data_IF_583867531985
#
_entry.id   IF_583867531985
#
_cell.length_a   1.000
_cell.length_b   1.000
_cell.length_c   1.000
_cell.angle_alpha   90.00
_cell.angle_beta   90.00
_cell.angle_gamma   90.00
#
_symmetry.space_group_name_H-M   'P 1'
#
loop_
_entity.id
_entity.type
_entity.pdbx_description
1 polymer ?
#
# COMPACT_ATOMS: atom_id res chain seq x y z
N UNK A 1 11.70 26.42 7.47
CA UNK A 1 10.58 26.64 6.99
C UNK A 1 9.83 25.72 7.93
N UNK A 2 8.15 26.10 7.95
CA UNK A 2 7.27 24.87 8.70
C UNK A 2 6.49 24.42 7.59
N UNK A 3 6.55 22.77 7.57
CA UNK A 3 5.73 22.00 6.21
C UNK A 3 4.89 21.42 7.52
N UNK A 4 3.98 21.22 6.73
CA UNK A 4 2.67 20.32 7.09
C UNK A 4 2.23 18.98 6.17
N UNK A 5 2.64 17.91 6.65
CA UNK A 5 2.21 16.59 5.84
C UNK A 5 1.05 16.18 5.95
N UNK A 6 0.53 15.88 5.56
CA UNK A 6 -0.80 14.79 5.59
C UNK A 6 -0.87 13.72 4.94
N UNK A 7 -1.07 12.77 5.26
CA UNK A 7 -1.85 11.32 5.06
C UNK A 7 -3.21 11.29 4.60
N UNK A 8 -3.74 11.81 3.34
CA UNK A 8 -5.06 11.92 3.35
C UNK A 8 -5.49 10.18 3.59
N UNK A 9 -6.93 10.06 4.11
CA UNK A 9 -7.67 9.03 4.22
C UNK A 9 -8.05 8.37 2.94
N UNK A 10 -8.46 7.30 3.25
CA UNK A 10 -9.54 6.74 2.14
C UNK A 10 -10.50 6.15 3.09
N UNK A 11 -11.82 6.67 2.77
CA UNK A 11 -12.81 6.40 4.06
C UNK A 11 -13.49 5.42 3.52
N UNK A 12 -13.37 4.08 2.52
CA UNK A 12 -13.60 2.62 2.79
C UNK A 12 -12.87 2.37 4.11
N UNK A 13 -12.31 2.76 4.30
CA UNK A 13 -11.96 2.52 5.48
C UNK A 13 -12.56 2.47 7.03
N UNK A 14 -13.76 3.21 6.72
CA UNK A 14 -14.51 3.94 7.73
C UNK A 14 -15.86 3.62 7.28
N UNK A 15 -16.67 2.66 6.60
CA UNK A 15 -17.69 2.30 6.35
C UNK A 15 -18.25 1.33 7.37
N UNK A 16 -17.51 1.34 8.47
CA UNK A 16 -17.93 0.16 9.64
C UNK A 16 -18.91 1.02 10.10
N UNK A 17 -20.13 0.26 10.56
CA UNK A 17 -20.92 1.03 11.42
C UNK A 17 -20.54 1.67 12.63
N UNK A 18 -21.64 2.69 12.72
CA UNK A 18 -20.92 3.78 13.97
C UNK A 18 -21.44 2.97 15.14
N UNK A 19 -22.32 1.93 15.04
CA UNK A 19 -22.68 0.52 16.18
C UNK A 19 -20.92 0.17 16.42
N UNK A 20 -20.39 0.22 15.35
CA UNK A 20 -19.20 -0.90 15.51
C UNK A 20 -17.89 -0.14 16.06
N UNK A 21 -17.71 0.93 16.07
CA UNK A 21 -16.92 1.64 15.66
C UNK A 21 -17.58 2.01 17.26
N UNK A 22 -18.44 2.78 17.87
CA UNK A 22 -18.69 2.80 19.44
C UNK A 22 -18.47 1.82 20.39
N UNK A 23 -18.60 0.72 19.88
CA UNK A 23 -18.28 -0.77 20.88
C UNK A 23 -16.90 -1.26 20.75
N UNK A 24 -16.26 -0.84 19.73
CA UNK A 24 -14.88 -1.15 19.95
C UNK A 24 -13.69 -0.03 19.60
N UNK A 25 -13.81 1.29 20.57
CA UNK A 25 -13.58 2.80 20.56
C UNK A 25 -11.82 2.59 20.76
N UNK A 26 -11.24 1.39 20.35
CA UNK A 26 -10.04 0.68 19.81
C UNK A 26 -9.65 -0.15 18.52
N UNK A 27 -10.88 0.15 18.08
CA UNK A 27 -10.63 -0.84 16.23
C UNK A 27 -10.59 0.49 15.55
N UNK A 28 -8.77 0.70 15.53
CA UNK A 28 -8.90 1.36 13.95
C UNK A 28 -8.32 0.46 12.69
N UNK A 29 -9.73 0.90 11.53
CA UNK A 29 -9.62 -0.11 10.54
C UNK A 29 -8.65 0.30 9.96
N UNK A 30 -7.54 -0.71 9.39
CA UNK A 30 -6.69 -0.23 8.20
C UNK A 30 -5.98 1.21 8.92
N UNK A 31 -4.60 0.53 9.54
CA UNK A 31 -3.91 2.16 8.84
C UNK A 31 -2.26 1.28 9.44
N UNK A 32 -1.57 0.78 8.20
CA UNK A 32 -0.51 1.16 7.86
C UNK A 32 0.46 2.55 8.25
N UNK A 33 1.05 2.69 9.40
CA UNK A 33 1.83 3.76 9.47
C UNK A 33 2.56 4.12 7.96
N UNK A 34 2.10 5.64 7.56
CA UNK A 34 2.17 6.39 6.88
C UNK A 34 3.58 6.64 5.92
N UNK A 35 4.24 5.42 5.82
CA UNK A 35 5.99 5.55 5.71
C UNK A 35 6.20 6.45 4.36
N UNK A 36 5.40 7.02 3.71
CA UNK A 36 5.82 8.13 2.52
C UNK A 36 5.87 9.81 3.48
N UNK A 37 5.17 9.87 3.90
CA UNK A 37 5.20 11.00 5.03
C UNK A 37 6.04 11.25 5.87
N UNK A 38 6.12 9.92 6.35
CA UNK A 38 7.38 9.66 7.64
C UNK A 38 9.33 9.67 6.83
N UNK A 39 9.17 9.36 6.02
CA UNK A 39 10.19 9.71 5.02
C UNK A 39 10.57 11.17 4.54
N UNK A 40 9.31 11.99 3.93
CA UNK A 40 9.29 13.04 3.45
C UNK A 40 9.87 13.93 4.99
N UNK A 41 9.34 13.77 6.07
CA UNK A 41 9.37 14.66 7.33
C UNK A 41 11.15 14.51 7.87
N UNK A 42 11.66 13.30 7.72
CA UNK A 42 12.88 12.85 8.38
C UNK A 42 13.92 13.59 7.33
N UNK A 43 13.68 13.41 5.59
CA UNK A 43 14.63 14.02 4.72
C UNK A 43 14.11 16.13 5.19
N UNK A 44 13.43 16.77 5.58
CA UNK A 44 13.01 18.32 5.91
C UNK A 44 13.67 18.09 6.99
N UNK A 45 13.44 17.23 8.04
CA UNK A 45 14.02 17.63 9.44
C UNK A 45 15.68 17.84 8.54
N UNK A 46 16.10 16.76 8.30
CA UNK A 46 18.13 16.60 8.23
C UNK A 46 18.09 17.87 7.40
N UNK A 47 17.14 18.32 6.21
CA UNK A 47 17.45 19.82 5.96
C UNK A 47 17.69 21.16 6.55
N UNK A 48 17.06 20.71 7.74
CA UNK A 48 16.68 22.26 8.80
C UNK A 48 15.21 22.50 8.72
N UNK A 49 14.64 21.97 8.21
CA UNK A 49 12.99 22.26 8.36
C UNK A 49 12.60 22.14 9.72
N UNK A 50 10.98 22.84 9.90
CA UNK A 50 9.88 22.16 11.03
C UNK A 50 9.30 21.24 9.95
N UNK A 51 8.54 20.08 10.31
CA UNK A 51 8.35 19.10 9.63
C UNK A 51 6.63 18.83 10.96
N UNK A 52 5.52 18.66 10.73
CA UNK A 52 4.47 18.51 11.33
C UNK A 52 3.65 17.40 10.44
N UNK A 53 3.36 16.57 10.73
CA UNK A 53 2.68 15.22 9.88
C UNK A 53 1.25 15.20 10.79
N UNK A 54 0.01 15.04 10.05
CA UNK A 54 -1.21 14.37 10.31
C UNK A 54 -1.72 13.13 9.64
N UNK A 55 -1.98 12.05 9.97
CA UNK A 55 -2.10 11.08 9.70
C UNK A 55 -4.13 10.96 9.89
N UNK A 56 -4.74 11.22 8.84
CA UNK A 56 -6.64 11.14 8.60
C UNK A 56 -6.70 9.10 8.86
N UNK A 57 -5.79 8.21 8.84
CA UNK A 57 -6.13 6.75 9.01
C UNK A 57 -6.59 7.03 10.80
N UNK A 58 -5.95 8.23 11.52
CA UNK A 58 -6.92 8.31 13.30
C UNK A 58 -8.01 9.15 13.09
N UNK A 59 -8.76 8.49 13.62
CA UNK A 59 -10.40 9.23 13.51
C UNK A 59 -10.03 10.79 14.47
N UNK A 60 -9.49 10.82 14.96
CA UNK A 60 -8.91 12.25 16.34
C UNK A 60 -8.09 13.03 14.83
N UNK A 61 -8.11 12.99 13.87
CA UNK A 61 -7.46 13.89 12.87
C UNK A 61 -8.57 14.61 11.67
N UNK A 62 -9.58 14.52 11.96
CA UNK A 62 -10.39 15.48 10.96
C UNK A 62 -10.11 16.24 10.32
N UNK A 63 -10.80 16.92 8.88
CA UNK A 63 -10.30 17.75 8.50
C UNK A 63 -10.48 19.72 9.27
N UNK A 64 -11.14 19.63 9.78
CA UNK A 64 -11.03 20.43 10.90
C UNK A 64 -9.67 20.87 12.08
N UNK A 65 -9.01 19.46 12.28
CA UNK A 65 -8.12 19.89 13.29
C UNK A 65 -6.95 20.02 12.51
N UNK A 66 -6.75 19.65 11.19
CA UNK A 66 -5.79 20.20 9.92
C UNK A 66 -6.18 21.51 10.09
N UNK A 67 -7.17 21.87 9.64
CA UNK A 67 -7.57 23.50 8.74
C UNK A 67 -6.72 24.62 10.37
N UNK A 68 -7.62 24.39 11.39
CA UNK A 68 -7.12 25.12 12.47
C UNK A 68 -5.42 24.86 12.64
N UNK A 69 -5.07 23.85 12.65
CA UNK A 69 -3.68 24.11 12.75
C UNK A 69 -2.58 24.90 11.70
N UNK A 70 -3.27 24.86 10.42
CA UNK A 70 -3.17 25.66 9.55
C UNK A 70 -3.33 27.03 9.68
N UNK A 71 -4.31 27.42 9.95
CA UNK A 71 -4.33 28.93 10.58
C UNK A 71 -3.86 29.10 11.87
N UNK A 72 -3.36 28.57 12.72
CA UNK A 72 -2.53 28.63 13.76
C UNK A 72 -0.92 28.62 13.51
N UNK A 73 -0.62 27.98 13.09
CA UNK A 73 0.71 27.49 13.21
C UNK A 73 1.53 28.25 11.53
N UNK A 74 0.52 28.49 10.88
CA UNK A 74 1.15 29.45 9.09
C UNK A 74 2.05 28.98 8.32
N UNK A 75 2.32 27.18 8.25
CA UNK A 75 3.14 26.87 7.24
C UNK A 75 2.96 27.22 6.10
N UNK A 76 4.55 27.60 5.48
CA UNK A 76 4.64 27.75 3.89
C UNK A 76 4.00 27.14 3.15
N UNK A 77 4.27 25.63 3.12
CA UNK A 77 3.80 24.52 2.70
C UNK A 77 2.60 23.37 3.00
N UNK A 78 1.44 22.77 2.71
CA UNK A 78 1.20 21.89 3.02
C UNK A 78 1.19 20.61 2.07
N UNK A 79 1.57 19.27 2.10
CA UNK A 79 1.67 18.70 1.33
C UNK A 79 0.41 17.49 1.54
N UNK A 80 -0.31 17.12 0.81
CA UNK A 80 -1.48 16.27 1.09
C UNK A 80 -1.16 15.03 0.00
N UNK A 81 -0.78 13.96 1.13
CA UNK A 81 -0.35 12.31 0.10
C UNK A 81 -1.18 11.51 0.33
N UNK A 82 -1.72 11.31 -1.07
CA UNK A 82 -2.42 10.08 -1.01
C UNK A 82 -2.16 8.77 -2.37
N UNK A 83 -2.47 8.08 -1.63
CA UNK A 83 -1.94 6.36 -2.91
C UNK A 83 -3.47 5.78 -3.71
N UNK A 84 -4.42 6.07 -3.71
CA UNK A 84 -5.53 5.02 -4.33
C UNK A 84 -6.45 6.30 -4.78
N UNK A 85 -6.76 6.09 -6.19
CA UNK A 85 -8.20 6.31 -6.56
C UNK A 85 -9.52 6.87 -5.50
N UNK A 86 -9.43 6.29 -4.62
CA UNK A 86 -10.45 6.52 -3.58
C UNK A 86 -10.46 7.65 -2.76
N UNK A 87 -8.95 7.80 -1.93
CA UNK A 87 -8.46 8.84 -1.10
C UNK A 87 -8.61 10.60 -1.84
N UNK A 88 -8.66 10.16 -3.58
CA UNK A 88 -8.58 11.55 -4.18
C UNK A 88 -9.54 12.62 -4.07
N UNK A 89 -10.90 12.15 -4.04
CA UNK A 89 -12.06 12.92 -3.72
C UNK A 89 -11.89 13.45 -2.36
N UNK A 90 -11.12 13.14 -1.23
CA UNK A 90 -11.30 13.38 0.07
C UNK A 90 -9.79 14.19 0.15
N UNK A 91 -8.95 14.06 -0.54
CA UNK A 91 -7.84 14.99 -0.51
C UNK A 91 -8.40 16.46 -1.43
N UNK A 92 -9.45 16.67 -2.48
CA UNK A 92 -9.72 17.74 -3.29
C UNK A 92 -10.82 18.37 -2.09
N UNK A 93 -11.66 17.47 -1.15
CA UNK A 93 -12.07 17.83 -0.34
C UNK A 93 -11.15 19.04 0.52
N UNK A 94 -10.58 18.19 1.05
CA UNK A 94 -9.39 18.87 2.18
C UNK A 94 -8.84 19.82 1.47
N UNK A 95 -8.14 19.96 0.51
CA UNK A 95 -7.38 20.94 -0.35
C UNK A 95 -8.46 22.47 -0.85
N UNK A 96 -9.61 22.13 -1.11
CA UNK A 96 -11.10 23.19 -1.33
C UNK A 96 -11.24 24.12 0.08
N UNK A 97 -11.50 23.01 1.54
CA UNK A 97 -11.54 23.87 2.49
C UNK A 97 -10.32 24.63 2.91
N UNK A 98 -9.06 24.18 2.83
CA UNK A 98 -7.91 24.84 3.26
C UNK A 98 -7.49 26.44 2.57
N UNK A 99 -7.89 25.94 1.42
CA UNK A 99 -7.69 27.89 0.35
C UNK A 99 -8.79 28.11 0.68
N UNK A 100 -10.20 27.68 1.09
CA UNK A 100 -11.63 28.73 1.56
C UNK A 100 -10.85 29.61 2.85
N UNK A 101 -10.21 29.13 3.81
CA UNK A 101 -9.79 29.58 5.23
C UNK A 101 -8.14 30.59 4.90
N UNK A 102 -7.87 29.80 4.01
CA UNK A 102 -6.05 30.23 3.77
C UNK A 102 -5.77 30.19 2.25
N UNK A 103 -5.83 31.95 1.69
CA UNK A 103 -5.54 31.69 0.62
C UNK A 103 -3.97 31.76 0.31
N UNK A 104 -2.98 31.87 1.31
CA UNK A 104 -1.39 32.38 1.50
C UNK A 104 -0.74 30.81 1.23
N UNK A 105 -1.28 29.72 1.83
CA UNK A 105 -0.63 28.65 2.23
C UNK A 105 -0.35 27.81 1.03
N UNK A 106 1.13 27.52 0.61
CA UNK A 106 1.24 26.47 -0.90
C UNK A 106 0.81 25.41 -0.30
N UNK A 107 -0.10 24.37 -1.40
CA UNK A 107 -0.35 23.42 -1.34
C UNK A 107 0.18 22.53 -2.02
N UNK A 108 0.59 21.54 -1.93
CA UNK A 108 1.19 20.39 -2.83
C UNK A 108 0.09 18.63 -2.77
N UNK A 109 0.18 18.35 -3.82
CA UNK A 109 -0.27 17.12 -3.54
C UNK A 109 0.84 15.79 -3.97
N UNK A 110 0.92 14.45 -3.63
CA UNK A 110 1.80 13.90 -3.89
C UNK A 110 1.01 12.14 -3.46
N UNK A 111 2.37 11.22 -4.08
CA UNK A 111 1.56 9.68 -4.12
C UNK A 111 1.42 9.27 -4.95
N UNK A 112 1.23 7.84 -5.38
CA UNK A 112 1.17 6.87 -6.94
C UNK A 112 0.25 7.79 -7.75
N UNK A 113 -1.13 7.91 -6.96
CA UNK A 113 -2.24 8.15 -7.86
C UNK A 113 -1.92 9.49 -8.48
N UNK A 114 -1.89 10.48 -7.55
CA UNK A 114 -1.52 11.84 -8.28
C UNK A 114 0.04 12.06 -9.17
N UNK A 115 1.02 11.32 -9.05
CA UNK A 115 2.36 10.76 -9.61
C UNK A 115 2.09 10.87 -11.57
N UNK A 116 0.55 9.87 -11.25
CA UNK A 116 0.15 8.69 -12.59
C UNK A 116 -1.06 9.91 -13.26
N UNK A 117 -1.63 10.61 -12.70
CA UNK A 117 -2.59 11.53 -12.99
C UNK A 117 -2.43 13.18 -12.61
N UNK A 118 -1.62 13.43 -13.16
CA UNK A 118 -1.03 14.84 -12.73
C UNK A 118 -1.73 15.85 -13.19
N UNK A 119 -1.45 16.00 -14.71
CA UNK A 119 -2.15 17.40 -15.40
C UNK A 119 -3.72 17.06 -15.05
N UNK A 120 -4.40 15.83 -15.03
CA UNK A 120 -5.78 15.47 -14.76
C UNK A 120 -6.19 16.45 -13.15
N UNK A 121 -5.54 15.72 -12.33
CA UNK A 121 -5.20 16.29 -10.99
C UNK A 121 -5.56 17.67 -10.55
N UNK A 122 -4.59 18.43 -11.57
CA UNK A 122 -3.90 20.02 -11.75
C UNK A 122 -5.14 20.35 -12.43
N UNK A 123 -5.68 19.76 -13.19
CA UNK A 123 -7.31 20.77 -14.06
C UNK A 123 -8.61 20.22 -13.37
N UNK A 124 -8.55 19.42 -12.07
CA UNK A 124 -9.42 18.64 -11.53
C UNK A 124 -9.52 19.49 -10.09
N UNK A 125 -8.34 19.94 -9.66
CA UNK A 125 -8.27 20.72 -8.45
C UNK A 125 -6.92 22.24 -8.61
N UNK A 126 -7.59 23.34 -9.10
CA UNK A 126 -6.84 24.29 -9.12
C UNK A 126 -6.67 24.50 -8.25
N UNK A 127 -7.24 24.53 -6.59
CA UNK A 127 -6.82 24.90 -5.04
C UNK A 127 -5.50 24.53 -5.02
N UNK A 128 -5.19 23.82 -5.45
CA UNK A 128 -3.73 23.28 -5.35
C UNK A 128 -2.90 23.50 -6.04
N UNK A 129 -1.52 23.52 -5.27
CA UNK A 129 -0.47 24.85 -6.48
C UNK A 129 0.17 23.64 -6.96
N UNK A 130 0.32 22.53 -6.50
CA UNK A 130 1.50 21.67 -7.33
C UNK A 130 1.19 20.44 -6.82
N UNK A 131 1.46 19.52 -8.16
CA UNK A 131 1.29 17.99 -8.06
C UNK A 131 2.49 17.37 -8.50
N UNK A 132 3.16 17.17 -7.63
CA UNK A 132 4.66 16.36 -7.62
C UNK A 132 4.66 14.97 -8.00
N UNK A 133 5.00 14.72 -8.85
CA UNK A 133 5.52 12.59 -9.50
C UNK A 133 6.53 12.67 -9.20
N UNK A 134 6.77 10.95 -8.67
CA UNK A 134 7.42 10.23 -8.59
C UNK A 134 8.16 10.14 -7.19
N UNK A 135 9.11 9.83 -6.87
CA UNK A 135 9.91 10.11 -5.40
C UNK A 135 9.53 10.95 -4.48
N UNK A 136 9.43 11.08 -3.26
CA UNK A 136 9.36 12.33 -2.50
C UNK A 136 10.04 13.30 -2.39
N UNK A 137 11.36 12.20 -1.61
CA UNK A 137 12.62 12.72 -0.97
C UNK A 137 13.12 14.04 -1.30
N UNK A 138 13.92 13.97 -2.25
CA UNK A 138 14.51 15.11 -3.16
C UNK A 138 14.17 16.17 -3.85
N UNK A 139 12.27 15.87 -4.64
CA UNK A 139 11.48 16.32 -4.99
C UNK A 139 11.36 17.81 -3.69
N UNK A 140 10.87 16.86 -2.76
CA UNK A 140 10.44 18.22 -1.48
C UNK A 140 11.36 19.11 -1.30
N UNK A 141 12.69 18.51 -1.18
CA UNK A 141 13.17 19.83 -0.81
C UNK A 141 14.04 20.91 -1.91
N UNK A 142 13.84 20.27 -3.10
CA UNK A 142 13.62 21.35 -4.19
C UNK A 142 12.54 22.16 -4.35
N UNK A 143 11.58 21.68 -3.98
CA UNK A 143 10.30 22.51 -4.43
C UNK A 143 9.70 23.46 -3.12
N UNK A 144 10.70 22.75 -1.39
CA UNK A 144 10.52 23.77 -0.68
C UNK A 144 11.86 25.32 -1.07
N UNK A 145 12.76 24.92 -1.00
CA UNK A 145 13.69 26.46 -1.50
C UNK A 145 12.82 27.07 -2.63
N UNK A 146 11.79 26.97 -3.44
CA UNK A 146 11.67 27.19 -4.92
C UNK A 146 9.99 27.27 -4.65
N UNK A 147 9.43 27.32 -3.81
CA UNK A 147 7.92 27.67 -3.64
C UNK A 147 7.54 28.62 -4.38
N UNK A 148 7.93 29.84 -4.92
CA UNK A 148 7.32 30.77 -4.99
C UNK A 148 7.82 30.93 -7.14
N UNK A 149 8.66 30.11 -7.60
CA UNK A 149 9.02 29.39 -8.86
C UNK A 149 9.33 28.47 -8.95
N UNK A 150 8.42 27.40 -8.88
CA UNK A 150 8.61 26.06 -9.60
C UNK A 150 9.41 25.69 -10.67
N UNK A 151 9.22 26.57 -11.60
CA UNK A 151 9.69 26.62 -13.25
C UNK A 151 11.10 25.41 -13.36
N UNK A 152 11.58 25.42 -12.39
CA UNK A 152 13.22 23.88 -12.39
C UNK A 152 13.08 22.81 -11.73
N UNK A 153 11.91 23.11 -10.73
CA UNK A 153 11.67 21.38 -10.03
C UNK A 153 11.35 20.90 -10.95
N UNK A 154 12.09 19.89 -11.25
CA UNK A 154 11.71 18.84 -12.07
C UNK A 154 10.80 17.48 -10.71
N UNK A 155 10.04 17.26 -11.72
CA UNK A 155 8.56 16.07 -11.29
C UNK A 155 7.63 17.24 -10.62
N UNK A 156 7.41 18.60 -11.02
CA UNK A 156 6.48 19.23 -10.30
C UNK A 156 5.02 19.42 -11.95
N UNK A 157 4.18 19.43 -11.34
CA UNK A 157 3.24 19.53 -12.39
C UNK A 157 2.38 21.00 -11.69
N UNK A 158 2.41 21.76 -12.16
CA UNK A 158 1.58 23.33 -11.79
C UNK A 158 1.28 24.25 -12.85
N UNK A 159 0.51 25.32 -12.38
CA UNK A 159 -0.33 25.91 -13.38
C UNK A 159 0.54 27.59 -13.62
N UNK A 160 0.29 28.17 -14.47
CA UNK A 160 0.94 29.71 -15.28
C UNK A 160 -0.48 30.10 -16.02
N UNK A 161 -1.02 31.14 -15.86
CA UNK A 161 -2.00 31.90 -17.14
C UNK A 161 -2.81 31.22 -17.55
N UNK A 162 -3.41 30.24 -16.30
CA UNK A 162 -4.66 29.02 -16.68
C UNK A 162 -4.29 27.84 -17.39
N UNK A 163 -3.01 28.03 -17.56
CA UNK A 163 -2.62 26.69 -18.11
C UNK A 163 -1.57 25.82 -17.49
N UNK A 164 -1.74 24.43 -18.06
CA UNK A 164 -1.22 23.15 -16.53
C UNK A 164 0.48 23.21 -17.50
N UNK A 165 1.33 22.88 -16.38
CA UNK A 165 2.83 22.75 -16.95
C UNK A 165 3.71 21.76 -16.58
N UNK A 166 4.13 20.71 -17.07
CA UNK A 166 4.48 19.69 -16.46
C UNK A 166 6.13 19.58 -17.01
N UNK A 167 6.57 19.79 -15.49
CA UNK A 167 8.17 20.01 -15.99
C UNK A 167 8.41 18.63 -16.30
N UNK A 168 9.95 18.29 -16.56
CA UNK A 168 10.04 17.23 -16.69
C UNK A 168 10.33 16.22 -15.98
N UNK A 169 10.05 15.12 -16.09
CA UNK A 169 10.22 13.91 -14.82
C UNK A 169 11.69 14.10 -14.55
N UNK A 170 11.46 13.58 -13.21
CA UNK A 170 12.80 13.72 -12.32
C UNK A 170 13.67 11.78 -12.21
N UNK A 171 14.81 12.43 -12.43
CA UNK A 171 15.42 10.91 -12.48
C UNK A 171 15.39 9.88 -11.04
N UNK A 172 15.11 8.95 -11.20
CA UNK A 172 14.79 7.94 -10.15
C UNK A 172 16.11 7.84 -9.62
N UNK A 173 16.26 7.96 -8.07
CA UNK A 173 17.23 7.93 -7.46
C UNK A 173 17.65 6.23 -6.98
N UNK A 174 18.84 5.42 -7.47
CA UNK A 174 18.95 4.76 -7.28
C UNK A 174 19.85 4.27 -6.06
N UNK A 175 20.15 5.31 -5.23
CA UNK A 175 21.07 5.05 -3.80
C UNK A 175 20.31 5.45 -2.90
N UNK A 176 19.31 4.24 -2.59
CA UNK A 176 18.25 4.57 -1.35
C UNK A 176 18.86 4.30 -0.27
N UNK A 177 19.81 3.95 -0.19
CA UNK A 177 20.33 4.38 1.35
C UNK A 177 21.13 5.76 1.92
N UNK A 178 21.17 6.91 0.69
CA UNK A 178 21.50 7.95 1.19
C UNK A 178 20.26 9.08 2.04
N UNK A 179 19.18 8.43 2.04
CA UNK A 179 17.93 8.77 2.79
C UNK A 179 17.78 8.27 4.42
N UNK A 180 17.18 9.34 5.42
CA UNK A 180 17.07 8.75 6.43
C UNK A 180 16.08 8.07 7.06
N UNK A 181 16.47 7.45 8.41
CA UNK A 181 15.20 6.68 8.45
C UNK A 181 14.02 7.22 8.54
N UNK A 182 12.83 6.48 8.21
CA UNK A 182 11.40 7.35 8.35
C UNK A 182 11.09 7.82 9.98
N UNK A 183 10.81 8.68 9.77
CA UNK A 183 11.24 10.00 11.25
C UNK A 183 9.04 9.23 11.66
N UNK A 184 9.33 8.41 12.58
CA UNK A 184 8.24 7.42 13.46
C UNK A 184 7.87 7.98 14.65
N UNK A 185 8.74 8.70 14.94
CA UNK A 185 8.43 9.68 16.51
C UNK A 185 8.28 10.60 16.27
N UNK A 186 8.05 11.40 15.19
CA UNK A 186 6.94 12.66 15.65
C UNK A 186 5.57 12.54 15.29
N UNK A 187 4.89 11.25 14.99
CA UNK A 187 3.93 10.67 14.57
C UNK A 187 3.56 10.22 15.97
N UNK A 188 2.27 10.64 16.81
CA UNK A 188 2.01 10.15 17.79
C UNK A 188 0.77 9.20 17.37
N UNK A 189 1.03 7.45 17.07
CA UNK A 189 0.69 6.38 16.61
C UNK A 189 0.40 5.89 17.47
N UNK A 190 -0.62 5.85 18.43
CA UNK A 190 -0.98 4.76 19.62
C UNK A 190 -1.58 3.47 18.10
N UNK A 191 -0.27 2.50 17.89
CA UNK A 191 -0.56 1.47 16.93
C UNK A 191 -0.05 0.28 17.25
N UNK A 192 -0.28 0.48 18.85
CA UNK A 192 -0.39 -0.91 19.63
C UNK A 192 -2.03 -1.45 19.70
N UNK A 193 -2.81 -0.43 19.26
CA UNK A 193 -4.47 -1.09 19.96
C UNK A 193 -5.26 -0.77 18.46
N UNK A 194 -4.31 -0.67 17.58
CA UNK A 194 -5.09 -1.18 16.25
C UNK A 194 -4.57 -1.64 15.10
N UNK A 195 -4.44 -3.12 15.16
CA UNK A 195 -4.54 -3.73 13.92
C UNK A 195 -5.72 -3.53 12.72
N UNK A 196 -4.51 -3.94 11.52
CA UNK A 196 -5.64 -3.91 10.13
C UNK A 196 -5.61 -5.09 10.37
N UNK A 197 -7.63 -4.89 10.55
CA UNK A 197 -8.37 -6.38 10.00
C UNK A 197 -7.44 -7.31 8.91
N UNK A 198 -7.06 -6.40 7.96
CA UNK A 198 -6.85 -7.11 6.18
C UNK A 198 -5.23 -7.43 6.71
N UNK A 199 -4.60 -6.64 7.89
CA UNK A 199 -3.04 -7.74 7.92
C UNK A 199 -3.52 -8.98 8.65
N UNK A 200 -3.08 -10.06 8.58
CA UNK A 200 -3.22 -11.63 8.98
C UNK A 200 -2.69 -10.80 10.63
N UNK A 201 -3.27 -11.17 11.59
CA UNK A 201 -2.72 -10.93 12.51
C UNK A 201 -1.74 -11.62 13.76
N UNK A 202 -0.41 -11.50 12.86
CA UNK A 202 0.10 -12.50 12.90
C UNK A 202 1.85 -11.92 13.62
N UNK A 203 1.90 -10.64 12.86
CA UNK A 203 2.98 -9.79 13.31
C UNK A 203 3.02 -9.58 15.24
N UNK A 204 3.88 -9.48 15.97
CA UNK A 204 3.23 -9.60 17.25
C UNK A 204 2.22 -8.51 17.93
N UNK A 205 1.89 -8.49 19.00
CA UNK A 205 0.43 -7.18 18.94
C UNK A 205 1.35 -5.84 19.72
N UNK A 206 2.88 -6.36 20.02
CA UNK A 206 3.73 -5.38 20.20
C UNK A 206 4.01 -4.36 19.32
N UNK A 207 4.56 -3.24 19.44
CA UNK A 207 4.65 -1.94 18.76
C UNK A 207 5.01 -2.46 17.27
N UNK A 208 4.22 -2.10 16.54
CA UNK A 208 4.43 -2.55 14.85
C UNK A 208 4.36 -1.24 14.06
N UNK A 209 5.26 -1.34 12.89
CA UNK A 209 5.35 -0.20 12.00
C UNK A 209 5.49 -1.22 10.49
N UNK A 210 5.17 0.16 9.72
CA UNK A 210 5.94 -0.27 8.31
C UNK A 210 7.42 0.29 8.04
N UNK A 211 8.39 -0.99 6.90
CA UNK A 211 9.45 -0.64 6.65
C UNK A 211 9.30 -1.10 5.02
N UNK A 212 10.24 0.08 4.03
CA UNK A 212 10.31 0.35 2.88
C UNK A 212 11.86 -0.33 2.55
N UNK A 213 11.67 -1.57 1.77
CA UNK A 213 13.51 -2.27 1.53
C UNK A 213 13.67 -1.81 0.53
N UNK A 214 13.01 -1.81 -0.52
CA UNK A 214 13.18 -2.16 -2.35
C UNK A 214 11.67 -1.05 -2.25
N UNK A 215 11.92 -0.49 -3.62
CA UNK A 215 10.83 -0.36 -4.71
C UNK A 215 10.65 -0.40 -6.08
N UNK A 216 9.52 -0.35 -6.36
CA UNK A 216 9.39 -1.25 -7.71
C UNK A 216 9.26 -2.78 -8.41
N UNK A 217 8.82 -3.01 -9.35
CA UNK A 217 8.49 -4.16 -9.91
C UNK A 217 8.43 -4.28 -11.30
N UNK A 218 9.54 -5.32 -11.75
CA UNK A 218 9.73 -5.16 -13.19
C UNK A 218 8.63 -5.82 -14.14
N UNK A 219 7.82 -6.84 -13.31
CA UNK A 219 7.15 -7.61 -14.17
C UNK A 219 5.87 -6.88 -15.27
N UNK A 220 5.11 -7.09 -16.08
CA UNK A 220 4.85 -6.33 -17.07
C UNK A 220 3.00 -6.93 -16.36
N UNK A 221 2.22 -7.04 -15.16
CA UNK A 221 1.21 -7.21 -15.02
C UNK A 221 -0.05 -6.21 -15.33
N UNK A 222 -1.19 -6.43 -16.42
CA UNK A 222 -2.18 -5.50 -17.05
C UNK A 222 -2.40 -4.91 -16.04
N UNK A 223 -3.18 -4.86 -15.12
CA UNK A 223 -3.56 -4.41 -13.96
C UNK A 223 -2.81 -3.28 -13.09
N UNK A 224 -1.67 -3.59 -13.29
CA UNK A 224 -0.85 -3.33 -11.76
C UNK A 224 0.08 -1.57 -12.70
N UNK A 225 -0.20 -0.89 -11.66
CA UNK A 225 0.19 0.47 -11.25
C UNK A 225 1.48 0.71 -11.26
N UNK A 226 2.73 0.06 -10.24
CA UNK A 226 3.78 0.19 -10.05
C UNK A 226 5.20 -0.23 -11.07
N UNK A 227 4.57 -1.23 -12.07
CA UNK A 227 6.19 -0.76 -13.38
C UNK A 227 5.68 0.31 -13.50
N UNK A 228 4.53 1.27 -13.99
CA UNK A 228 4.05 2.44 -14.47
C UNK A 228 4.95 3.19 -13.83
N UNK A 229 4.83 3.70 -12.26
CA UNK A 229 5.29 4.41 -11.70
C UNK A 229 6.69 4.40 -11.67
N UNK A 230 7.38 3.17 -11.44
CA UNK A 230 8.71 2.85 -11.51
C UNK A 230 9.40 2.76 -12.68
N UNK A 231 9.01 2.89 -13.54
CA UNK A 231 8.92 2.67 -15.19
C UNK A 231 10.05 1.24 -15.34
N UNK A 232 9.00 0.09 -14.87
CA UNK A 232 9.33 -1.31 -14.97
C UNK A 232 11.10 -1.16 -13.78
N UNK A 233 11.40 -0.37 -13.05
CA UNK A 233 12.74 -0.53 -12.57
C UNK A 233 12.25 -1.10 -11.26
N UNK A 234 13.26 -1.68 -10.67
CA UNK A 234 13.13 -2.36 -9.25
C UNK A 234 14.76 -1.68 -8.99
N UNK A 235 14.91 -0.99 -7.09
CA UNK A 235 15.66 -0.66 -6.58
C UNK A 235 15.80 -0.96 -5.13
N UNK A 236 16.35 -1.15 -4.78
CA UNK A 236 16.42 -1.29 -3.33
C UNK A 236 17.69 -1.01 -2.39
N UNK A 237 17.40 -0.69 -1.14
CA UNK A 237 18.55 -0.36 0.01
C UNK A 237 19.35 -1.72 0.22
N UNK A 238 20.36 -1.10 0.46
CA UNK A 238 21.76 -2.10 1.03
C UNK A 238 21.02 -3.16 2.19
N UNK A 239 21.40 -4.35 2.13
CA UNK A 239 21.61 -5.29 3.34
C UNK A 239 21.63 -4.61 4.57
N UNK A 240 23.06 -4.19 4.65
CA UNK A 240 22.97 -3.35 6.07
C UNK A 240 22.78 -2.13 6.59
N UNK A 241 22.04 -1.41 5.75
CA UNK A 241 21.23 -0.10 5.99
C UNK A 241 19.66 -0.62 6.73
N UNK A 242 19.35 -2.00 5.77
CA UNK A 242 17.74 -2.70 5.90
C UNK A 242 18.22 -2.88 7.85
N UNK A 243 19.47 -3.74 8.05
CA UNK A 243 19.67 -4.22 9.26
C UNK A 243 20.08 -3.25 10.45
N UNK A 244 20.28 -2.39 9.88
CA UNK A 244 20.93 -0.97 10.60
C UNK A 244 19.60 -0.43 11.09
N UNK A 245 18.46 0.06 10.03
CA UNK A 245 16.89 0.41 10.64
C UNK A 245 16.25 -0.62 11.78
N UNK A 246 16.25 -2.29 11.43
CA UNK A 246 15.54 -2.92 11.81
C UNK A 246 16.10 -2.98 13.29
N UNK A 247 17.71 -2.95 13.22
CA UNK A 247 18.09 -2.62 15.14
C UNK A 247 17.61 -1.37 15.44
N UNK A 248 17.87 -0.29 15.03
CA UNK A 248 17.36 0.92 15.31
C UNK A 248 16.13 0.78 16.06
N UNK A 249 14.64 0.22 15.16
CA UNK A 249 13.48 -0.05 15.69
C UNK A 249 13.49 -0.40 16.20
N UNK A 250 13.98 -1.77 17.02
CA UNK A 250 13.98 -2.84 17.96
C UNK A 250 14.71 -1.87 19.28
N UNK A 251 15.43 -1.28 19.20
CA UNK A 251 15.76 -0.52 20.27
C UNK A 251 14.83 0.43 20.56
N UNK A 252 14.00 1.25 20.08
CA UNK A 252 13.16 2.14 20.31
C UNK A 252 12.25 0.85 20.46
N UNK A 253 11.40 0.13 20.92
CA UNK A 253 10.74 -0.82 21.42
C UNK A 253 9.54 -1.69 20.10
N UNK A 254 9.97 -1.66 19.11
CA UNK A 254 9.16 -1.71 18.24
C UNK A 254 9.66 -3.48 18.31
N UNK A 255 8.15 -4.46 18.08
CA UNK A 255 8.38 -5.83 18.15
C UNK A 255 8.25 -6.43 16.87
N UNK A 256 7.45 -5.80 15.81
CA UNK A 256 6.76 -6.06 14.32
C UNK A 256 6.99 -5.19 13.79
N UNK A 257 7.62 -5.44 12.23
CA UNK A 257 8.07 -4.66 11.20
C UNK A 257 7.40 -5.60 10.47
N UNK A 258 6.66 -4.55 9.28
CA UNK A 258 6.03 -5.24 7.78
C UNK A 258 6.67 -4.33 6.73
N UNK A 259 7.39 -4.79 5.26
CA UNK A 259 7.78 -4.65 4.78
C UNK A 259 6.94 -4.93 3.65
N UNK A 260 6.45 -3.52 3.53
CA UNK A 260 5.69 -2.79 2.10
C UNK A 260 6.47 -2.63 1.04
N UNK A 261 7.43 -3.47 0.73
CA UNK A 261 8.04 -3.58 -0.23
C UNK A 261 7.16 -4.27 -1.53
N UNK A 262 6.93 -3.31 -2.84
CA UNK A 262 6.50 -3.81 -4.16
C UNK A 262 6.91 -5.59 -4.30
N UNK A 263 8.28 -5.76 -4.26
CA UNK A 263 8.27 -7.14 -4.36
C UNK A 263 9.82 -7.30 -3.03
N UNK A 264 9.87 -8.18 -2.08
CA UNK A 264 10.71 -8.53 -1.85
C UNK A 264 11.64 -9.40 -2.20
N UNK A 265 11.48 -10.54 -2.90
CA UNK A 265 11.91 -11.78 -3.20
C UNK A 265 12.42 -11.28 -4.23
N UNK A 266 13.08 -10.50 -5.20
CA UNK A 266 13.81 -10.68 -5.96
C UNK A 266 14.80 -11.19 -6.46
N UNK A 267 15.97 -10.48 -5.44
CA UNK A 267 16.99 -10.55 -5.35
C UNK A 267 17.67 -11.54 -4.54
N UNK A 268 17.91 -12.60 -4.16
CA UNK A 268 18.00 -13.95 -3.32
C UNK A 268 19.44 -13.51 -2.83
N UNK A 269 20.79 -13.43 -3.06
CA UNK A 269 21.85 -12.86 -2.66
C UNK A 269 21.54 -11.26 -1.69
N UNK A 270 20.54 -10.85 -1.70
CA UNK A 270 20.37 -9.62 -0.45
C UNK A 270 19.26 -9.78 0.30
N UNK A 271 18.42 -11.07 -0.20
CA UNK A 271 17.80 -11.76 1.07
C UNK A 271 18.27 -12.49 2.44
N UNK A 272 19.33 -13.52 1.60
CA UNK A 272 20.49 -14.03 2.05
C UNK A 272 21.55 -13.08 3.71
N UNK A 273 22.11 -11.89 2.50
CA UNK A 273 22.53 -11.18 3.36
C UNK A 273 21.61 -10.47 4.73
N UNK A 274 20.41 -10.14 4.28
CA UNK A 274 19.51 -9.55 5.19
C UNK A 274 19.25 -10.24 6.33
N UNK A 275 19.22 -12.07 6.15
CA UNK A 275 18.69 -12.50 7.05
C UNK A 275 20.10 -13.06 7.69
N UNK A 276 21.10 -13.38 7.31
CA UNK A 276 22.24 -13.28 7.87
C UNK A 276 23.00 -12.02 9.00
N UNK A 277 22.11 -10.58 8.27
CA UNK A 277 22.82 -9.81 9.57
C UNK A 277 21.86 -9.46 10.52
N UNK A 278 20.66 -9.79 10.34
CA UNK A 278 19.39 -10.10 11.48
C UNK A 278 19.94 -11.36 12.38
N UNK A 279 20.81 -12.27 12.01
CA UNK A 279 21.27 -12.85 13.11
C UNK A 279 22.36 -12.74 13.89
N UNK A 280 23.33 -12.25 12.77
CA UNK A 280 24.57 -11.36 13.46
C UNK A 280 24.21 -10.35 14.68
N UNK A 281 23.27 -9.45 14.12
CA UNK A 281 23.09 -8.60 15.60
C UNK A 281 22.23 -9.30 16.28
N UNK A 282 22.04 -10.17 16.47
CA UNK A 282 21.04 -11.05 17.75
C UNK A 282 19.40 -10.12 17.28
N UNK A 283 19.14 -9.61 16.24
CA UNK A 283 17.84 -9.07 16.69
C UNK A 283 16.79 -10.34 16.67
N UNK A 284 15.71 -10.13 17.60
CA UNK A 284 14.28 -10.68 17.83
C UNK A 284 13.04 -10.11 16.94
N UNK A 285 13.20 -8.91 16.30
CA UNK A 285 12.09 -8.44 15.65
C UNK A 285 11.75 -9.29 14.54
N UNK A 286 9.98 -9.80 14.61
CA UNK A 286 9.47 -9.70 13.77
C UNK A 286 9.11 -9.69 12.57
N UNK A 287 9.56 -9.94 11.51
CA UNK A 287 8.76 -9.20 10.26
C UNK A 287 8.00 -10.45 8.95
N UNK A 288 7.11 -9.47 8.39
CA UNK A 288 6.61 -10.05 7.27
C UNK A 288 6.91 -9.15 5.74
N UNK A 289 6.39 -10.13 4.83
CA UNK A 289 6.71 -9.77 3.40
C UNK A 289 5.78 -9.99 2.39
N UNK A 290 5.43 -9.22 1.23
CA UNK A 290 4.94 -9.45 0.31
C UNK A 290 5.98 -9.80 -1.19
N UNK A 291 5.38 -11.01 -1.97
CA UNK A 291 6.01 -11.02 -3.16
C UNK A 291 5.05 -11.89 -3.81
N UNK A 292 5.95 -12.40 -5.24
CA UNK A 292 5.08 -13.11 -6.42
C UNK A 292 5.78 -14.59 -5.97
N UNK A 293 5.18 -15.72 -6.21
CA UNK A 293 5.16 -17.22 -6.38
C UNK A 293 6.43 -17.84 -6.88
N UNK A 294 6.39 -17.11 -8.13
CA UNK A 294 7.80 -17.60 -8.67
C UNK A 294 9.15 -16.77 -8.90
N UNK A 295 9.10 -16.66 -7.60
CA UNK A 295 10.54 -15.90 -6.61
C UNK A 295 11.75 -17.22 -7.36
N UNK A 296 12.63 -16.76 -7.28
CA UNK A 296 14.04 -17.29 -7.42
C UNK A 296 14.46 -17.89 -5.79
N UNK A 297 14.27 -16.86 -5.14
CA UNK A 297 14.40 -16.92 -3.54
C UNK A 297 13.49 -17.70 -2.45
N UNK A 298 12.49 -18.66 -3.11
CA UNK A 298 11.67 -19.88 -2.25
C UNK A 298 12.57 -20.83 -1.31
N UNK A 299 14.20 -20.96 -1.81
CA UNK A 299 15.15 -21.64 -0.77
C UNK A 299 15.66 -21.01 -0.19
N UNK A 300 15.96 -19.78 0.17
CA UNK A 300 15.32 -18.69 1.36
C UNK A 300 14.39 -19.18 2.31
N UNK A 301 13.13 -18.86 2.10
CA UNK A 301 12.18 -19.52 3.02
C UNK A 301 12.67 -20.12 4.69
N UNK A 302 13.38 -21.27 4.54
CA UNK A 302 14.24 -21.59 6.02
C UNK A 302 15.27 -20.56 6.38
N UNK A 303 15.96 -19.78 5.89
CA UNK A 303 16.39 -18.49 6.51
C UNK A 303 15.84 -17.46 6.88
N UNK A 304 14.92 -16.83 6.36
CA UNK A 304 14.01 -16.09 6.89
C UNK A 304 13.18 -16.47 7.84
N UNK A 305 12.68 -17.97 7.89
CA UNK A 305 11.82 -18.16 9.16
C UNK A 305 12.93 -18.20 10.33
N UNK A 306 14.22 -18.72 10.37
CA UNK A 306 15.04 -18.67 11.44
C UNK A 306 15.47 -17.01 11.98
N UNK A 307 15.47 -16.22 10.83
CA UNK A 307 15.59 -14.81 10.79
C UNK A 307 14.46 -13.90 11.35
N UNK A 308 13.42 -14.24 11.71
CA UNK A 308 11.90 -14.32 12.47
C UNK A 308 11.29 -13.50 11.38
N UNK A 309 11.21 -13.90 9.66
CA UNK A 309 10.34 -13.73 9.27
C UNK A 309 8.84 -14.56 9.40
N UNK A 310 8.21 -13.98 10.07
CA UNK A 310 7.07 -14.47 10.40
C UNK A 310 5.36 -15.04 9.27
N UNK A 311 5.58 -14.11 8.40
CA UNK A 311 4.43 -13.76 7.51
C UNK A 311 4.98 -13.83 6.08
N UNK A 312 4.44 -14.15 5.17
CA UNK A 312 4.69 -14.09 3.87
C UNK A 312 3.27 -14.27 2.89
N UNK A 313 2.92 -13.21 2.35
CA UNK A 313 2.11 -12.36 1.23
C UNK A 313 2.36 -12.73 0.52
N UNK A 314 1.62 -13.75 -0.54
CA UNK A 314 1.50 -14.33 -2.26
C UNK A 314 0.37 -13.35 -3.02
N UNK A 315 0.88 -12.48 -3.85
CA UNK A 315 -0.22 -12.82 -4.73
C UNK A 315 -0.31 -13.76 -5.71
N UNK A 316 -1.59 -14.24 -5.81
CA UNK A 316 -1.74 -15.13 -6.36
C UNK A 316 -2.71 -14.63 -7.63
N UNK A 317 -3.45 -14.24 -7.56
CA UNK A 317 -4.59 -13.08 -8.34
C UNK A 317 -5.61 -14.62 -8.43
N UNK A 318 -5.27 -15.83 -9.31
CA UNK A 318 -6.38 -16.56 -9.89
C UNK A 318 -6.20 -18.31 -9.73
N UNK A 319 -6.97 -18.85 -9.54
CA UNK A 319 -6.87 -20.61 -9.53
C UNK A 319 -6.73 -20.71 -11.34
N UNK A 320 -7.04 -20.08 -12.19
CA UNK A 320 -7.64 -20.11 -13.65
C UNK A 320 -6.15 -19.76 -14.52
N UNK A 321 -5.76 -20.67 -15.26
CA UNK A 321 -4.47 -20.04 -16.00
C UNK A 321 -4.62 -19.40 -16.61
N UNK A 322 -5.91 -19.72 -17.69
CA UNK A 322 -6.32 -19.27 -18.39
C UNK A 322 -6.10 -17.03 -18.06
N UNK A 323 -6.74 -17.09 -16.84
CA UNK A 323 -6.64 -16.01 -16.17
C UNK A 323 -5.50 -15.16 -15.74
N UNK A 324 -4.82 -15.98 -15.31
CA UNK A 324 -3.32 -15.52 -14.85
C UNK A 324 -2.45 -15.01 -15.98
N UNK A 325 -2.85 -15.57 -17.08
CA UNK A 325 -2.19 -15.86 -18.81
C UNK A 325 -2.93 -14.06 -19.03
N UNK A 326 -3.47 -13.91 -19.29
CA UNK A 326 -4.74 -12.77 -19.39
C UNK A 326 -4.51 -11.31 -18.58
N UNK A 327 -3.38 -11.81 -17.73
CA UNK A 327 -3.62 -10.84 -16.36
C UNK A 327 -1.70 -10.31 -16.44
N UNK A 328 -0.98 -10.89 -17.76
CA UNK A 328 0.14 -10.81 -18.13
C UNK A 328 1.08 -11.71 -16.64
N UNK A 329 0.69 -12.60 -15.91
CA UNK A 329 1.19 -12.43 -14.61
C UNK A 329 2.42 -13.63 -14.89
N UNK A 330 2.68 -13.77 -15.76
CA UNK A 330 3.79 -14.89 -15.67
C UNK A 330 4.06 -15.79 -15.09
N UNK A 331 3.30 -16.85 -13.66
CA UNK A 331 3.14 -17.50 -13.33
C UNK A 331 2.20 -18.82 -13.65
N UNK A 332 2.98 -19.97 -12.98
CA UNK A 332 2.03 -20.92 -13.09
C UNK A 332 0.84 -21.41 -11.91
N UNK A 333 0.34 -22.37 -11.70
CA UNK A 333 -0.93 -22.95 -10.47
C UNK A 333 0.04 -24.07 -10.05
N UNK A 334 1.04 -24.49 -10.83
CA UNK A 334 2.21 -25.37 -10.03
C UNK A 334 2.88 -25.03 -9.07
N UNK A 335 3.48 -23.63 -9.77
CA UNK A 335 4.55 -22.16 -8.85
C UNK A 335 4.17 -22.04 -7.78
N UNK A 336 2.75 -21.91 -7.97
CA UNK A 336 1.82 -21.47 -6.71
C UNK A 336 1.49 -22.22 -5.70
N UNK A 337 1.18 -23.64 -6.08
CA UNK A 337 1.13 -24.49 -5.28
C UNK A 337 2.60 -24.99 -4.44
N UNK A 338 3.41 -25.29 -5.30
CA UNK A 338 4.98 -25.43 -4.87
C UNK A 338 5.28 -24.01 -3.69
N UNK A 339 5.30 -22.36 -4.02
CA UNK A 339 5.77 -21.61 -3.42
C UNK A 339 5.23 -21.73 -1.49
N UNK A 340 3.81 -21.36 -1.96
CA UNK A 340 3.13 -21.89 -0.70
C UNK A 340 3.23 -23.12 0.39
N UNK A 341 3.21 -24.12 0.03
CA UNK A 341 4.02 -25.23 0.45
C UNK A 341 5.38 -24.96 0.79
N UNK A 342 5.93 -24.45 0.10
CA UNK A 342 8.11 -24.46 0.88
C UNK A 342 7.86 -23.48 1.98
N UNK A 343 6.61 -22.61 1.64
CA UNK A 343 6.72 -21.18 2.78
C UNK A 343 6.36 -22.25 4.18
N UNK A 344 5.24 -23.10 4.23
CA UNK A 344 4.37 -23.74 5.28
C UNK A 344 6.43 -24.51 5.44
N UNK A 345 6.81 -25.57 5.11
CA UNK A 345 7.47 -26.35 5.30
C UNK A 345 8.93 -25.57 5.77
N UNK A 346 9.14 -24.53 5.24
CA UNK A 346 10.08 -24.09 6.02
C UNK A 346 10.09 -22.84 7.30
N UNK A 347 8.30 -23.27 7.87
CA UNK A 347 8.15 -22.87 8.69
C UNK A 347 7.81 -21.45 9.24
N UNK A 348 7.30 -20.32 7.85
CA UNK A 348 6.70 -19.60 8.04
C UNK A 348 5.33 -19.76 8.47
N UNK A 349 4.95 -18.86 9.89
CA UNK A 349 4.02 -18.73 10.82
C UNK A 349 2.43 -19.11 9.98
N UNK A 350 2.33 -17.98 9.20
CA UNK A 350 1.55 -17.13 8.14
C UNK A 350 1.90 -17.04 6.94
N UNK A 351 0.72 -18.07 5.98
CA UNK A 351 1.28 -17.65 4.69
C UNK A 351 -0.07 -17.18 3.89
N UNK A 352 0.17 -15.90 3.89
CA UNK A 352 -1.40 -15.41 2.84
C UNK A 352 -1.39 -15.46 1.58
N UNK A 353 -3.00 -15.58 0.94
CA UNK A 353 -3.08 -15.55 -0.37
C UNK A 353 -3.62 -14.54 -1.15
N UNK A 354 -3.32 -13.71 -1.67
CA UNK A 354 -4.49 -12.63 -2.45
C UNK A 354 -4.95 -13.18 -3.79
N UNK A 355 -5.88 -12.85 -4.26
CA UNK A 355 -6.58 -13.31 -5.13
C UNK A 355 -7.77 -12.22 -5.26
N UNK A 356 -8.36 -12.17 -6.97
CA UNK A 356 -8.73 -11.27 -7.43
C UNK A 356 -10.03 -12.16 -8.42
N UNK A 357 -10.96 -11.37 -8.11
CA UNK A 357 -12.60 -11.69 -8.94
C UNK A 357 -12.64 -10.35 -9.94
N UNK A 358 -13.28 -10.65 -10.81
CA UNK A 358 -14.01 -9.90 -11.92
C UNK A 358 -12.98 -9.35 -12.36
N UNK A 359 -12.00 -10.34 -13.35
CA UNK A 359 -10.92 -10.07 -13.89
C UNK A 359 -11.18 -10.14 -15.30
N UNK A 360 -10.54 -9.20 -16.10
CA UNK A 360 -11.14 -9.21 -17.88
C UNK A 360 -11.16 -10.50 -18.14
N UNK A 361 -12.55 -10.77 -18.88
CA UNK A 361 -12.96 -12.14 -19.32
C UNK A 361 -13.14 -13.51 -18.45
N UNK A 362 -12.92 -13.01 -17.37
CA UNK A 362 -13.29 -13.94 -16.22
C UNK A 362 -14.33 -14.39 -16.51
N UNK A 363 -15.10 -15.67 -16.63
CA UNK A 363 -16.04 -16.85 -16.50
C UNK A 363 -16.83 -17.12 -14.43
N UNK A 364 -17.44 -17.24 -14.50
CA UNK A 364 -18.30 -17.88 -13.40
C UNK A 364 -17.81 -19.21 -13.14
N UNK A 365 -17.34 -20.08 -13.84
CA UNK A 365 -16.54 -20.96 -13.61
C UNK A 365 -14.73 -20.93 -13.35
N UNK A 366 -14.32 -19.87 -13.76
CA UNK A 366 -13.24 -19.26 -13.56
C UNK A 366 -12.69 -18.84 -12.20
N UNK A 367 -14.16 -17.86 -11.74
CA UNK A 367 -14.08 -17.83 -10.44
C UNK A 367 -14.06 -18.65 -9.83
N UNK A 368 -15.21 -19.81 -9.74
CA UNK A 368 -15.48 -21.35 -8.70
C UNK A 368 -13.81 -21.68 -8.95
N UNK A 369 -12.97 -21.71 -9.88
CA UNK A 369 -11.63 -22.34 -10.12
C UNK A 369 -11.07 -22.24 -8.86
N UNK A 370 -10.95 -21.02 -9.08
CA UNK A 370 -10.01 -19.78 -8.10
C UNK A 370 -10.32 -20.02 -6.96
N UNK A 371 -11.59 -20.54 -6.29
CA UNK A 371 -11.67 -20.86 -4.79
C UNK A 371 -11.62 -22.03 -4.68
N UNK A 372 -11.75 -22.98 -5.56
CA UNK A 372 -11.53 -24.18 -5.58
C UNK A 372 -9.71 -24.54 -5.55
N UNK A 373 -9.46 -23.64 -6.21
CA UNK A 373 -7.60 -23.96 -6.24
C UNK A 373 -7.43 -23.08 -4.55
N UNK A 374 -7.42 -22.27 -4.08
CA UNK A 374 -7.18 -21.62 -2.83
C UNK A 374 -7.64 -22.43 -1.50
N UNK A 375 -9.10 -23.38 -1.57
CA UNK A 375 -8.91 -24.20 -0.83
C UNK A 375 -8.34 -25.47 -0.74
N UNK A 376 -7.47 -25.67 -1.78
CA UNK A 376 -6.44 -27.02 -1.61
C UNK A 376 -5.20 -26.78 -1.26
N UNK A 377 -4.81 -25.56 -0.96
CA UNK A 377 -3.47 -24.55 -0.99
C UNK A 377 -3.83 -24.70 0.65
N UNK A 378 -2.23 -24.60 1.72
CA UNK A 378 -2.41 -25.08 2.98
C UNK A 378 -2.32 -23.24 3.25
N UNK A 379 -2.26 -22.51 2.74
CA UNK A 379 -3.18 -20.79 3.11
C UNK A 379 -3.68 -20.67 5.04
N UNK A 380 -2.78 -20.11 5.34
CA UNK A 380 -3.40 -19.41 6.81
C UNK A 380 -4.09 -18.51 6.55
N UNK A 381 -4.27 -17.52 5.64
CA UNK A 381 -5.79 -16.63 5.40
C UNK A 381 -5.32 -16.27 3.82
N UNK A 382 -6.09 -15.19 3.55
CA UNK A 382 -6.63 -15.30 2.10
C UNK A 382 -7.47 -13.83 1.82
N UNK A 383 -7.14 -13.22 0.74
CA UNK A 383 -8.37 -11.96 0.45
C UNK A 383 -8.57 -12.50 -0.74
N UNK A 384 -10.05 -11.94 -1.12
CA UNK A 384 -10.41 -12.10 -2.63
C UNK A 384 -10.99 -10.93 -2.71
N UNK A 385 -10.49 -9.93 -3.26
CA UNK A 385 -10.81 -8.72 -3.89
C UNK A 385 -11.40 -8.21 -5.50
N UNK A 386 -12.36 -7.61 -5.75
CA UNK A 386 -12.89 -7.53 -6.95
C UNK A 386 -11.84 -6.10 -7.30
N UNK A 387 -11.39 -6.83 -8.77
CA UNK A 387 -10.48 -6.52 -9.39
C UNK A 387 -10.78 -4.61 -9.80
N UNK A 388 -9.97 -4.35 -9.54
CA UNK A 388 -9.87 -2.62 -9.76
C UNK A 388 -9.04 -2.07 -10.84
N UNK A 389 -9.36 -1.75 -12.02
CA UNK A 389 -8.70 -0.81 -13.07
C UNK A 389 -8.24 0.80 -12.57
N UNK A 390 -7.11 0.54 -12.82
CA UNK A 390 -5.88 2.06 -12.67
C UNK A 390 -5.90 2.71 -13.35
N UNK A 391 -6.46 4.14 -13.71
CA UNK A 391 -6.24 4.32 -14.57
C UNK A 391 -4.35 4.43 -14.62
N UNK A 392 -3.96 4.50 -16.57
CA UNK A 392 -2.69 4.90 -16.59
C UNK A 392 -2.52 3.01 -17.03
N UNK A 393 -2.75 2.19 -16.29
CA UNK A 393 -2.13 0.67 -16.34
C UNK A 393 -3.13 0.38 -18.03
N UNK A 394 -2.16 -0.72 -18.75
CA UNK A 394 -2.55 -1.45 -19.67
C UNK A 394 -3.57 -2.02 -20.39
N UNK A 395 -4.53 -2.50 -18.80
CA UNK A 395 -5.44 -2.61 -18.49
C UNK A 395 -6.72 -1.88 -18.50
N UNK A 396 -6.43 -0.70 -18.32
CA UNK A 396 -7.44 0.84 -18.16
C UNK A 396 -7.00 1.63 -19.93
N UNK A 397 -5.73 1.05 -20.82
CA UNK A 397 -6.13 1.54 -22.02
C UNK A 397 -6.67 0.73 -23.24
N UNK A 398 -6.87 -0.59 -22.49
CA UNK A 398 -7.63 -1.29 -23.00
C UNK A 398 -9.55 -1.11 -22.93
N UNK A 399 -9.49 -1.02 -21.40
CA UNK A 399 -10.83 -0.52 -21.73
C UNK A 399 -11.52 0.87 -22.45
N UNK A 400 -10.93 2.11 -22.43
CA UNK A 400 -10.65 3.42 -23.14
C UNK A 400 -11.25 2.12 -24.37
N UNK A 401 -10.24 1.82 -25.45
CA UNK A 401 -10.14 1.11 -26.36
C UNK A 401 -11.15 0.60 -26.78
N UNK A 402 -11.93 0.07 -25.56
CA UNK A 402 -13.83 -0.73 -25.82
C UNK A 402 -14.61 -0.27 -25.54
N UNK A 403 -14.62 1.05 -25.23
CA UNK A 403 -15.17 2.15 -24.87
C UNK A 403 -16.30 1.69 -23.50
N UNK A 404 -15.42 0.90 -22.18
CA UNK A 404 -15.77 0.91 -21.00
C UNK A 404 -15.59 1.35 -19.99
N UNK A 405 -14.53 2.16 -20.33
CA UNK A 405 -13.95 3.25 -19.51
C UNK A 405 -14.05 4.70 -20.45
N UNK A 406 -14.10 6.19 -19.86
CA UNK A 406 -13.89 7.11 -20.78
C UNK A 406 -12.83 8.06 -19.51
N UNK A 407 -12.20 8.93 -20.11
CA UNK A 407 -11.77 10.31 -19.29
C UNK A 407 -12.03 10.93 -18.52
N UNK A 408 -13.73 11.39 -18.83
CA UNK A 408 -14.74 11.81 -18.07
C UNK A 408 -15.13 11.29 -16.91
N UNK A 409 -15.14 10.11 -16.80
CA UNK A 409 -15.55 8.78 -15.97
C UNK A 409 -15.53 9.27 -14.42
N UNK A 410 -16.29 9.47 -13.59
CA UNK A 410 -16.47 9.61 -11.97
C UNK A 410 -15.00 8.51 -11.95
N UNK A 411 -14.39 8.63 -11.48
CA UNK A 411 -13.43 7.14 -11.13
C UNK A 411 -13.69 6.80 -9.63
N UNK A 412 -13.89 7.68 -8.87
CA UNK A 412 -14.53 6.56 -7.76
C UNK A 412 -15.70 5.43 -7.67
N UNK A 413 -16.73 5.97 -9.12
CA UNK A 413 -17.35 5.18 -9.42
C UNK A 413 -16.47 3.65 -9.88
N UNK A 414 -15.44 3.68 -10.32
CA UNK A 414 -14.99 2.59 -11.14
C UNK A 414 -14.04 1.89 -9.84
N UNK A 415 -14.02 2.25 -8.75
CA UNK A 415 -13.37 2.08 -7.74
C UNK A 415 -14.68 0.65 -7.02
N UNK A 416 -15.82 1.47 -6.74
CA UNK A 416 -16.62 0.64 -5.75
C UNK A 416 -17.05 -0.63 -6.69
N UNK A 417 -16.28 -0.40 -8.16
CA UNK A 417 -16.90 -1.52 -9.30
C UNK A 417 -18.09 -1.95 -9.16
N UNK A 418 -19.14 -1.23 -8.70
CA UNK A 418 -20.67 -1.26 -8.81
C UNK A 418 -21.30 -0.72 -10.24
N UNK A 419 -20.81 0.10 -10.69
CA UNK A 419 -21.36 0.49 -12.27
C UNK A 419 -20.01 0.60 -13.29
N UNK A 420 -19.26 -0.04 -13.15
CA UNK A 420 -18.43 -0.56 -14.41
C UNK A 420 -17.93 -2.19 -14.27
N UNK A 421 -18.46 -2.72 -15.28
CA UNK A 421 -17.82 -3.99 -14.99
C UNK A 421 -17.12 -4.67 -16.03
N UNK A 422 -16.01 -4.70 -15.55
CA UNK A 422 -14.72 -4.77 -16.25
C UNK A 422 -14.94 -6.12 -16.64
N UNK A 423 -15.44 -7.33 -16.08
CA UNK A 423 -15.85 -8.40 -17.14
C UNK A 423 -17.23 -8.21 -17.91
N UNK A 424 -17.49 -9.37 -18.69
CA UNK A 424 -18.66 -9.74 -19.53
C UNK A 424 -19.53 -10.01 -18.30
N UNK A 425 -19.81 -10.03 -16.89
CA UNK A 425 -20.59 -10.44 -15.62
C UNK A 425 -21.25 -9.34 -15.19
N UNK A 426 -22.40 -9.20 -14.49
CA UNK A 426 -23.22 -8.50 -13.96
C UNK A 426 -22.30 -8.31 -12.59
N UNK A 427 -21.96 -7.39 -12.13
CA UNK A 427 -21.36 -7.07 -10.85
C UNK A 427 -21.80 -7.83 -9.47
N UNK A 428 -23.28 -7.63 -9.72
CA UNK A 428 -24.35 -8.41 -8.58
C UNK A 428 -24.15 -10.39 -9.12
N UNK A 429 -23.98 -10.70 -10.12
CA UNK A 429 -23.40 -12.15 -10.59
C UNK A 429 -22.17 -12.14 -9.84
N UNK A 430 -20.64 -11.10 -10.03
CA UNK A 430 -19.46 -11.47 -9.17
C UNK A 430 -19.44 -11.78 -7.49
N UNK A 431 -20.52 -10.53 -6.94
CA UNK A 431 -20.89 -10.69 -5.59
C UNK A 431 -21.13 -11.59 -5.36
N UNK A 432 -22.49 -12.52 -5.51
CA UNK A 432 -22.67 -13.37 -5.60
C UNK A 432 -21.95 -14.78 -5.06
N UNK A 433 -20.82 -14.78 -6.55
CA UNK A 433 -20.22 -15.81 -6.72
C UNK A 433 -18.95 -15.88 -5.43
N UNK A 434 -18.27 -14.50 -5.45
CA UNK A 434 -17.81 -14.53 -4.72
C UNK A 434 -17.76 -14.67 -3.12
N UNK A 435 -19.27 -14.46 -2.37
CA UNK A 435 -19.80 -14.32 -1.21
C UNK A 435 -20.37 -16.22 -1.29
N UNK A 436 -20.78 -16.60 -1.67
CA UNK A 436 -20.78 -18.23 -1.85
C UNK A 436 -19.44 -19.06 -1.99
N UNK A 437 -18.34 -18.55 -2.68
CA UNK A 437 -17.50 -18.99 -2.95
C UNK A 437 -16.09 -18.91 -1.46
N UNK A 438 -16.75 -17.66 -0.62
CA UNK A 438 -15.88 -17.69 0.78
C UNK A 438 -16.76 -18.18 1.67
N UNK A 439 -17.79 -18.67 1.31
CA UNK A 439 -18.60 -19.81 2.57
C UNK A 439 -17.76 -20.65 2.61
N UNK A 440 -18.04 -21.54 1.22
CA UNK A 440 -17.38 -22.45 1.23
C UNK A 440 -15.82 -23.36 1.21
N UNK A 441 -14.84 -21.79 0.51
CA UNK A 441 -13.75 -21.96 1.31
C UNK A 441 -13.24 -21.87 2.75
N UNK A 442 -14.22 -21.18 3.58
CA UNK A 442 -14.27 -21.16 4.83
C UNK A 442 -14.55 -22.80 5.74
N UNK A 443 -15.64 -22.98 5.11
CA UNK A 443 -16.66 -24.52 5.46
C UNK A 443 -15.40 -25.52 5.25
N UNK A 444 -14.69 -25.43 4.30
CA UNK A 444 -13.32 -26.50 3.88
C UNK A 444 -12.23 -25.94 4.51
N UNK A 445 -11.74 -25.49 4.93
CA UNK A 445 -10.50 -24.93 5.56
C UNK A 445 -11.00 -25.78 7.45
N UNK A 446 -12.22 -25.09 8.11
CA UNK A 446 -12.52 -25.64 9.23
C UNK A 446 -12.23 -27.06 9.12
N UNK A 447 -12.51 -27.97 8.15
CA UNK A 447 -12.74 -29.63 7.81
C UNK A 447 -11.30 -30.13 7.81
N UNK A 448 -10.70 -29.33 6.75
CA UNK A 448 -9.84 -30.11 6.12
C UNK A 448 -7.98 -29.61 6.80
N UNK A 449 -8.56 -28.13 7.32
CA UNK A 449 -7.37 -27.89 7.94
C UNK A 449 -7.39 -27.17 9.38
N UNK A 450 -8.01 -28.03 10.16
CA UNK A 450 -8.72 -27.80 11.91
C UNK A 450 -7.57 -27.34 12.58
N UNK A 451 -6.46 -27.68 12.27
CA UNK A 451 -5.03 -27.01 13.29
C UNK A 451 -4.48 -25.43 13.22
N UNK A 452 -4.42 -25.35 11.78
CA UNK A 452 -4.92 -24.09 11.43
C UNK A 452 -5.62 -23.17 12.22
N UNK A 453 -6.61 -23.58 11.22
CA UNK A 453 -7.85 -22.97 11.63
C UNK A 453 -8.22 -22.03 13.27
N UNK A 454 -7.70 -23.07 14.24
CA UNK A 454 -7.48 -23.44 15.32
C UNK A 454 -7.02 -22.46 15.97
N UNK A 455 -5.79 -22.40 15.52
CA UNK A 455 -4.33 -21.24 15.90
C UNK A 455 -4.75 -20.09 15.22
N UNK A 456 -5.51 -19.67 14.11
CA UNK A 456 -5.76 -18.86 14.16
C UNK A 456 -6.79 -18.00 14.48
N UNK A 457 -7.87 -19.03 15.09
CA UNK A 457 -9.11 -18.46 16.16
C UNK A 457 -8.38 -18.34 17.59
N UNK A 458 -7.48 -18.82 17.91
CA UNK A 458 -6.33 -18.67 19.25
C UNK A 458 -6.32 -17.50 19.12
N UNK A 459 -5.87 -16.78 18.31
CA UNK A 459 -4.98 -15.50 18.12
C UNK A 459 -6.06 -14.72 17.92
N UNK A 460 -7.11 -14.32 16.94
CA UNK A 460 -8.08 -13.74 16.52
C UNK A 460 -8.87 -13.65 18.62
N UNK A 461 -8.48 -14.46 19.00
CA UNK A 461 -9.53 -14.33 20.32
C UNK A 461 -8.77 -13.49 21.41
N UNK A 462 -7.45 -13.76 21.27
CA UNK A 462 -6.76 -12.56 22.05
C UNK A 462 -6.67 -11.70 22.16
N UNK A 463 -7.11 -10.79 20.87
CA UNK A 463 -8.02 -9.51 20.26
C UNK A 463 -9.24 -9.17 20.90
N UNK A 464 -10.05 -10.16 21.23
CA UNK A 464 -11.31 -9.98 21.71
C UNK A 464 -11.01 -9.04 22.89
N UNK A 465 -11.61 -8.04 23.24
CA UNK A 465 -12.10 -7.85 25.02
C UNK A 465 -12.25 -8.13 25.19
N UNK A 466 -11.35 -8.47 26.33
CA UNK A 466 -12.55 -9.95 27.83
C UNK A 466 -13.49 -8.50 28.22
N UNK A 467 -14.53 -9.17 27.91
CA UNK A 467 -16.02 -8.44 28.95
C UNK A 467 -15.68 -8.03 29.81
#
# INVERSE_FOLDING_TARGET
MLIFLVHVRDPQFYALPAKTRAKNGRVRVMGFPPIGIMSLSAVLKRAGHDCVMFDQANPDTPNDVIIEAINRRRPALVGLSFLSTTSYPYAKILARQIRAGNSQVKLAFGGVFASLNASLVKLQCPEVDFVCRGDGEQLILDLVERLDDPTEVAGVTWAKDGKVIQNPNRVMERNLDQWPFPDRESLELDFVESMPLDVPAVLSMERFTTMQTSRGCPWPCVFCDIPIFNEGKWRARSPQHVVAELKHLEEHGYGSVYFVDDHFLLQPKRIDAICNGITQERLSIQWGIEGRVDSVAQHLFPAMAKAHCRTVMFGIESGSQKILDRLQKEQTLEEVETAVKNAKRAGIEIVHGFFTVGNPDETVEDMKATFDFASKLPLDTFGFNRLCVYRGTPLWQEYVKRGLVNEATDWYKYFKCSEIDPTCLPGEVINRVRQEGLRRLFLYKIFHYPVQTYRLLRRFLRFMPVR
#
